data_IF_980738189012
#
_entry.id   IF_980738189012
#
_cell.length_a   1.000
_cell.length_b   1.000
_cell.length_c   1.000
_cell.angle_alpha   90.00
_cell.angle_beta   90.00
_cell.angle_gamma   90.00
#
_symmetry.space_group_name_H-M   'P 1'
#
loop_
_entity.id
_entity.type
_entity.pdbx_description
1 polymer ?
#
# COMPACT_ATOMS: atom_id res chain seq x y z
N UNK A 1 38.25 8.03 -5.95
CA UNK A 1 38.26 8.73 -7.25
C UNK A 1 36.61 9.77 -6.96
N UNK A 2 37.40 10.94 -6.83
CA UNK A 2 36.06 12.29 -6.39
C UNK A 2 35.12 12.07 -8.16
N UNK A 3 34.06 11.40 -8.05
CA UNK A 3 32.88 11.85 -8.68
C UNK A 3 32.37 13.17 -8.61
N UNK A 4 31.99 14.19 -9.73
CA UNK A 4 31.39 14.88 -9.77
C UNK A 4 29.42 14.61 -9.63
N UNK A 5 28.96 15.24 -8.72
CA UNK A 5 27.65 15.17 -8.37
C UNK A 5 26.71 15.13 -9.84
N UNK A 6 27.34 16.00 -10.89
CA UNK A 6 26.50 15.85 -12.42
C UNK A 6 26.73 14.67 -12.92
N UNK A 7 27.61 13.46 -12.59
CA UNK A 7 27.52 12.27 -13.38
C UNK A 7 27.31 10.98 -12.35
N UNK A 8 26.39 11.46 -11.12
CA UNK A 8 25.48 10.67 -10.65
C UNK A 8 24.47 10.41 -11.24
N UNK A 9 23.82 9.10 -11.27
CA UNK A 9 22.34 8.33 -11.46
C UNK A 9 21.77 9.21 -10.81
N UNK A 10 20.27 9.44 -11.21
CA UNK A 10 19.00 10.07 -10.43
C UNK A 10 18.99 9.02 -9.05
N UNK A 11 18.75 8.21 -9.02
CA UNK A 11 18.69 6.99 -7.51
C UNK A 11 19.75 7.45 -6.76
N UNK A 12 21.43 7.96 -7.17
CA UNK A 12 22.56 8.09 -6.51
C UNK A 12 22.67 9.63 -5.77
N UNK A 13 21.78 10.28 -6.70
CA UNK A 13 21.20 11.59 -6.10
C UNK A 13 20.64 11.81 -5.11
N UNK A 14 19.50 11.23 -5.55
CA UNK A 14 18.85 11.32 -4.42
C UNK A 14 18.92 10.64 -3.20
N UNK A 15 19.61 9.68 -3.09
CA UNK A 15 20.30 9.04 -2.05
C UNK A 15 21.34 10.12 -1.16
N UNK A 16 22.07 11.27 -2.13
CA UNK A 16 22.74 12.22 -1.24
C UNK A 16 22.02 13.27 -0.39
N UNK A 17 20.80 13.47 -1.43
CA UNK A 17 19.98 14.63 -1.28
C UNK A 17 19.23 14.14 0.25
N UNK A 18 18.62 12.95 0.40
CA UNK A 18 18.30 12.84 1.53
C UNK A 18 19.39 12.81 2.98
N UNK A 19 20.74 12.00 2.44
CA UNK A 19 21.47 12.08 3.32
C UNK A 19 22.29 13.18 3.82
N UNK A 20 22.10 14.50 2.95
CA UNK A 20 22.17 15.42 3.32
C UNK A 20 21.20 15.94 4.45
N UNK A 21 19.82 15.83 3.58
CA UNK A 21 18.45 16.55 5.06
C UNK A 21 18.84 15.75 5.95
N UNK A 22 19.51 14.57 6.28
CA UNK A 22 19.20 14.03 7.63
C UNK A 22 20.74 14.11 8.62
N UNK A 23 21.60 14.90 7.72
CA UNK A 23 23.01 14.73 8.66
C UNK A 23 22.75 15.76 9.61
N UNK A 24 21.56 16.99 9.90
CA UNK A 24 21.70 17.44 10.60
C UNK A 24 21.07 17.32 12.08
N UNK A 25 20.47 15.52 11.20
CA UNK A 25 18.93 15.21 12.51
C UNK A 25 17.89 15.72 13.09
N UNK A 26 17.22 16.88 12.13
CA UNK A 26 15.88 17.81 12.22
C UNK A 26 14.79 16.76 12.97
N UNK A 27 14.46 17.27 13.38
CA UNK A 27 13.51 17.19 14.22
C UNK A 27 11.87 17.27 13.31
N UNK A 28 12.07 17.50 12.08
CA UNK A 28 10.59 17.29 11.26
C UNK A 28 11.12 17.29 9.82
N UNK A 29 10.91 16.30 8.99
CA UNK A 29 12.16 15.96 8.08
C UNK A 29 10.69 15.94 6.84
N UNK A 30 10.79 16.94 5.69
CA UNK A 30 9.69 16.99 4.85
C UNK A 30 10.20 16.29 3.52
N UNK A 31 9.63 15.88 2.76
CA UNK A 31 10.24 15.23 1.67
C UNK A 31 9.00 14.86 0.57
N UNK A 32 9.25 15.56 -0.77
CA UNK A 32 8.54 15.42 -1.74
C UNK A 32 8.97 14.43 -2.74
N UNK A 33 7.83 13.55 -3.11
CA UNK A 33 8.14 12.04 -3.83
C UNK A 33 9.47 11.44 -4.06
N UNK A 34 10.36 11.31 -2.18
CA UNK A 34 11.53 10.81 -2.47
C UNK A 34 11.70 9.69 -2.73
N UNK A 35 11.22 8.86 -3.94
CA UNK A 35 11.32 7.77 -4.20
C UNK A 35 10.86 7.55 -5.87
N UNK A 36 10.18 8.50 -6.48
CA UNK A 36 10.04 8.79 -7.46
C UNK A 36 11.47 8.28 -8.53
N UNK A 37 10.80 7.58 -9.46
CA UNK A 37 11.56 7.12 -10.26
C UNK A 37 13.05 6.39 -10.05
N UNK A 38 12.82 5.68 -8.58
CA UNK A 38 13.89 4.84 -7.97
C UNK A 38 13.23 2.87 -8.34
N UNK A 39 14.42 2.08 -8.64
CA UNK A 39 13.98 1.13 -8.46
C UNK A 39 13.49 0.50 -7.02
N UNK A 40 12.81 -1.09 -7.05
CA UNK A 40 12.01 -1.40 -6.18
C UNK A 40 13.24 -1.42 -4.73
N UNK A 41 14.35 -2.02 -5.23
CA UNK A 41 15.50 -1.92 -4.25
C UNK A 41 15.90 -0.92 -3.35
N UNK A 42 16.41 -0.36 -4.30
CA UNK A 42 17.21 1.49 -3.87
C UNK A 42 15.72 2.18 -3.29
N UNK A 43 14.34 2.03 -3.32
CA UNK A 43 13.20 2.43 -3.06
C UNK A 43 13.10 1.94 -1.02
N UNK A 44 13.03 0.63 -1.30
CA UNK A 44 13.03 -0.20 0.03
C UNK A 44 14.74 0.23 0.96
N UNK A 45 16.02 0.37 0.34
CA UNK A 45 16.79 1.38 1.12
C UNK A 45 16.90 2.41 1.85
N UNK A 46 15.98 3.46 0.69
CA UNK A 46 15.66 4.84 1.47
C UNK A 46 14.76 4.84 2.79
N UNK A 47 13.57 4.12 2.43
CA UNK A 47 12.81 3.74 3.27
C UNK A 47 13.15 2.72 4.63
N UNK A 48 14.35 2.24 4.77
CA UNK A 48 15.07 1.63 5.93
C UNK A 48 15.76 2.68 6.52
N UNK A 49 16.28 3.26 6.13
CA UNK A 49 17.13 4.61 6.29
C UNK A 49 16.18 5.67 6.95
N UNK A 50 15.29 5.86 6.63
CA UNK A 50 14.24 7.25 6.98
C UNK A 50 13.59 6.32 8.49
N UNK A 51 13.11 5.49 8.40
CA UNK A 51 12.33 4.66 9.41
C UNK A 51 13.52 3.80 10.71
N UNK A 52 15.00 4.18 10.32
CA UNK A 52 15.27 3.90 12.00
C UNK A 52 16.27 5.27 11.94
N UNK A 53 16.35 6.33 11.38
CA UNK A 53 16.28 7.75 11.74
C UNK A 53 14.85 8.29 12.52
N UNK A 54 13.43 8.07 12.35
CA UNK A 54 12.48 8.26 12.54
C UNK A 54 12.61 7.71 14.23
N UNK A 55 12.76 6.66 14.42
CA UNK A 55 13.03 6.13 15.37
C UNK A 55 14.25 5.73 16.39
N UNK A 56 15.32 6.36 15.77
CA UNK A 56 16.36 7.01 17.08
C UNK A 56 16.67 7.69 17.18
N UNK A 57 16.25 9.13 16.60
CA UNK A 57 15.72 10.75 16.54
C UNK A 57 14.52 10.83 17.05
N UNK A 58 13.62 10.32 17.33
CA UNK A 58 11.97 10.36 17.52
C UNK A 58 11.80 12.07 16.09
N UNK A 59 11.99 11.78 15.45
CA UNK A 59 11.55 12.41 14.32
C UNK A 59 10.58 12.78 13.53
N UNK A 60 9.65 13.15 13.10
CA UNK A 60 8.62 13.86 12.62
C UNK A 60 9.05 13.30 10.85
N UNK A 61 8.47 12.68 10.14
CA UNK A 61 8.64 12.73 8.64
C UNK A 61 7.09 12.90 8.07
N UNK A 62 7.48 13.98 7.15
CA UNK A 62 5.94 14.08 6.28
C UNK A 62 6.73 14.09 4.71
N UNK A 63 5.89 13.14 4.16
CA UNK A 63 6.19 13.42 2.88
C UNK A 63 4.84 13.00 2.06
N UNK A 64 5.02 13.48 0.65
CA UNK A 64 4.10 13.00 -0.23
C UNK A 64 4.59 11.91 -1.21
N UNK A 65 3.69 10.92 -1.76
CA UNK A 65 3.65 10.00 -2.72
C UNK A 65 2.69 9.32 -3.18
N UNK A 66 2.75 8.98 -4.45
CA UNK A 66 1.49 8.83 -5.16
C UNK A 66 1.93 7.14 -5.84
N UNK A 67 3.05 6.40 -4.80
CA UNK A 67 3.13 4.65 -4.90
C UNK A 67 2.67 4.77 -3.32
N UNK A 68 0.92 4.28 -3.46
CA UNK A 68 0.30 3.71 -2.35
C UNK A 68 1.28 2.09 -1.27
N UNK A 69 1.85 1.74 -1.67
CA UNK A 69 2.93 1.03 -0.97
C UNK A 69 3.61 1.29 0.62
N UNK A 70 3.83 2.53 0.20
CA UNK A 70 4.58 3.84 1.01
C UNK A 70 3.85 3.94 2.13
N UNK A 71 2.66 4.30 1.96
CA UNK A 71 1.11 4.77 2.65
C UNK A 71 1.01 3.49 3.73
N UNK A 72 0.82 2.22 3.19
CA UNK A 72 1.02 1.39 4.30
C UNK A 72 1.95 1.53 5.47
N UNK A 73 3.10 2.08 5.17
CA UNK A 73 4.19 1.83 6.39
C UNK A 73 3.54 3.52 7.38
N UNK A 74 3.48 4.07 6.88
CA UNK A 74 2.93 5.18 7.42
C UNK A 74 1.72 5.38 8.83
N UNK A 75 2.04 6.05 10.04
CA UNK A 75 1.28 6.71 10.94
C UNK A 75 0.02 7.10 10.42
N UNK A 76 0.12 7.94 9.45
CA UNK A 76 -1.08 8.93 9.68
C UNK A 76 -1.05 8.92 7.83
N UNK A 77 -2.15 9.19 7.49
CA UNK A 77 -2.19 9.42 5.56
C UNK A 77 -3.34 10.23 5.27
N UNK A 78 -3.03 10.96 4.79
CA UNK A 78 -4.15 12.17 3.48
C UNK A 78 -4.43 12.21 2.76
N UNK A 79 -5.30 11.71 2.28
CA UNK A 79 -5.72 11.80 0.54
C UNK A 79 -6.11 12.63 -0.14
N UNK A 80 -5.71 13.33 -0.94
CA UNK A 80 -5.89 14.99 -1.33
C UNK A 80 -6.33 14.68 -2.66
N UNK A 81 -7.28 14.98 -3.28
CA UNK A 81 -7.80 14.99 -4.50
C UNK A 81 -8.39 16.28 -5.01
N UNK A 82 -8.32 16.98 -6.27
CA UNK A 82 -8.37 17.96 -6.58
C UNK A 82 -8.51 19.47 -5.51
N UNK A 83 -7.37 18.96 -5.03
CA UNK A 83 -7.08 20.57 -3.77
C UNK A 83 -7.56 20.30 -2.75
N UNK A 84 -8.73 18.91 -2.05
CA UNK A 84 -9.16 18.75 -1.23
C UNK A 84 -8.78 17.81 -0.13
N UNK A 85 -8.81 17.78 1.04
CA UNK A 85 -8.67 16.11 1.85
C UNK A 85 -10.05 15.52 1.55
N UNK A 86 -9.76 14.42 0.83
CA UNK A 86 -11.02 13.51 0.58
C UNK A 86 -11.17 12.34 1.17
N UNK A 87 -10.15 11.79 2.45
CA UNK A 87 -9.94 11.11 3.38
C UNK A 87 -8.84 11.46 4.12
N UNK A 88 -8.84 11.13 5.28
CA UNK A 88 -7.27 10.89 6.57
C UNK A 88 -7.84 9.86 7.13
N UNK A 89 -7.25 9.44 8.04
CA UNK A 89 -6.74 8.40 9.27
C UNK A 89 -5.50 7.69 9.14
N UNK A 90 -5.61 6.81 9.84
CA UNK A 90 -4.48 5.36 9.71
C UNK A 90 -5.00 4.62 8.76
N UNK A 91 -3.71 4.40 8.72
CA UNK A 91 -3.86 3.08 6.76
C UNK A 91 -4.72 2.02 7.28
N UNK A 92 -4.83 1.34 8.47
CA UNK A 92 -5.79 0.16 9.04
C UNK A 92 -7.08 1.25 9.15
N UNK A 93 -7.59 2.07 9.35
CA UNK A 93 -8.60 3.08 9.49
C UNK A 93 -9.18 2.99 8.33
N UNK A 94 -8.54 3.73 7.24
CA UNK A 94 -8.77 3.48 5.73
C UNK A 94 -9.71 2.22 5.25
N UNK A 95 -8.30 1.42 5.00
CA UNK A 95 -8.70 0.48 4.51
C UNK A 95 -9.67 -0.66 5.32
N UNK A 96 -10.21 -0.54 6.38
CA UNK A 96 -11.72 -0.67 6.92
C UNK A 96 -13.07 0.10 6.95
N UNK A 97 -12.42 1.51 6.41
CA UNK A 97 -13.94 2.43 5.79
C UNK A 97 -14.01 2.18 4.66
N UNK A 98 -12.79 2.28 3.79
CA UNK A 98 -13.29 2.06 2.23
C UNK A 98 -13.56 1.09 1.79
N UNK A 99 -12.53 -0.03 1.80
CA UNK A 99 -12.71 -1.38 1.69
C UNK A 99 -13.33 -2.69 2.37
N UNK A 100 -13.65 -3.61 1.86
CA UNK A 100 -13.15 -4.72 2.25
C UNK A 100 -11.99 -5.70 2.48
N UNK A 101 -12.26 -6.99 3.21
CA UNK A 101 -11.41 -7.68 2.83
C UNK A 101 -11.71 -8.90 1.85
N UNK A 102 -10.78 -9.25 1.40
CA UNK A 102 -10.97 -10.47 0.35
C UNK A 102 -10.47 -11.99 0.84
N UNK A 103 -11.70 -12.96 0.16
CA UNK A 103 -11.04 -14.39 0.50
C UNK A 103 -10.23 -15.01 -1.16
N UNK A 104 -9.52 -15.30 -1.24
CA UNK A 104 -8.80 -15.97 -2.56
C UNK A 104 -9.32 -17.49 -2.30
N UNK A 105 -9.76 -17.94 -3.43
CA UNK A 105 -10.08 -19.47 -2.98
C UNK A 105 -9.58 -19.92 -4.36
N UNK A 106 -8.99 -21.27 -4.21
CA UNK A 106 -8.12 -21.87 -5.29
C UNK A 106 -9.03 -22.96 -5.85
N UNK A 107 -8.73 -23.70 -6.63
CA UNK A 107 -9.58 -25.28 -6.70
C UNK A 107 -11.06 -25.31 -6.65
N UNK A 108 -12.11 -24.16 -7.03
CA UNK A 108 -13.27 -24.77 -7.25
C UNK A 108 -13.91 -24.36 -8.07
N UNK A 109 -14.96 -24.83 -8.08
CA UNK A 109 -16.10 -25.06 -9.56
C UNK A 109 -16.86 -23.24 -9.00
N UNK A 110 -17.21 -22.43 -10.21
CA UNK A 110 -18.21 -21.73 -10.58
C UNK A 110 -19.17 -21.52 -9.65
N UNK A 111 -20.01 -23.14 -10.10
CA UNK A 111 -20.82 -23.13 -9.18
C UNK A 111 -20.73 -23.21 -8.36
N UNK A 112 -20.54 -23.42 -7.24
CA UNK A 112 -20.45 -23.72 -5.54
C UNK A 112 -20.09 -22.27 -5.05
N UNK A 113 -19.05 -21.31 -5.75
CA UNK A 113 -18.77 -19.86 -5.97
C UNK A 113 -20.25 -19.13 -5.63
N UNK A 114 -20.86 -19.71 -6.58
CA UNK A 114 -22.30 -18.78 -6.73
C UNK A 114 -23.76 -18.74 -5.77
N UNK A 115 -23.43 -19.62 -4.97
CA UNK A 115 -24.25 -20.83 -3.98
C UNK A 115 -23.88 -19.72 -2.68
N UNK A 116 -22.91 -19.23 -2.30
CA UNK A 116 -21.98 -18.34 -1.32
C UNK A 116 -22.88 -16.70 -1.44
N UNK A 117 -23.52 -16.68 -2.22
CA UNK A 117 -24.10 -15.37 -2.57
C UNK A 117 -23.55 -13.97 -1.97
N UNK A 118 -22.11 -14.01 -2.81
CA UNK A 118 -21.47 -13.10 -2.29
C UNK A 118 -20.67 -12.23 -3.82
N UNK A 119 -20.07 -11.24 -3.29
CA UNK A 119 -19.86 -10.66 -4.95
C UNK A 119 -18.40 -11.15 -4.91
N UNK A 120 -17.68 -11.34 -5.93
CA UNK A 120 -16.58 -12.27 -5.94
C UNK A 120 -16.26 -11.88 -7.49
N UNK A 121 -14.82 -11.92 -8.77
CA UNK A 121 -14.48 -11.71 -9.58
C UNK A 121 -13.75 -13.12 -10.08
N UNK A 122 -13.33 -13.68 -10.65
CA UNK A 122 -12.61 -14.73 -11.66
C UNK A 122 -11.27 -14.16 -11.80
N UNK A 123 -10.17 -14.66 -11.30
CA UNK A 123 -9.22 -14.83 -11.00
C UNK A 123 -8.54 -15.78 -11.85
N UNK A 124 -7.22 -15.92 -11.99
CA UNK A 124 -6.27 -16.75 -13.01
C UNK A 124 -6.36 -18.21 -12.67
N UNK A 125 -6.31 -18.24 -11.30
CA UNK A 125 -6.31 -19.90 -10.73
C UNK A 125 -6.97 -20.20 -9.48
N UNK A 126 -8.43 -18.83 -9.50
CA UNK A 126 -9.97 -19.62 -8.52
C UNK A 126 -10.19 -17.90 -8.63
N UNK A 127 -11.09 -17.72 -7.78
CA UNK A 127 -11.94 -16.59 -7.48
C UNK A 127 -11.65 -16.10 -6.27
N UNK A 128 -11.99 -14.90 -6.78
CA UNK A 128 -11.56 -13.60 -5.15
C UNK A 128 -12.99 -13.16 -4.82
N UNK A 129 -13.52 -13.38 -3.54
CA UNK A 129 -14.71 -12.92 -3.17
C UNK A 129 -14.41 -11.67 -2.08
N UNK A 130 -15.47 -10.87 -2.48
CA UNK A 130 -15.47 -9.25 -1.38
C UNK A 130 -16.35 -9.70 -0.12
N UNK A 131 -15.40 -9.35 1.00
CA UNK A 131 -16.69 -9.95 2.49
C UNK A 131 -16.49 -8.44 3.06
N UNK A 132 -17.19 -8.50 3.88
CA UNK A 132 -16.92 -6.63 4.91
C UNK A 132 -15.95 -6.83 5.68
N UNK A 133 -15.32 -7.59 6.07
CA UNK A 133 -14.24 -7.63 7.15
C UNK A 133 -14.15 -9.05 7.46
N UNK A 134 -12.96 -9.35 8.02
CA UNK A 134 -12.17 -10.57 8.58
C UNK A 134 -13.06 -11.53 9.45
N UNK A 135 -13.79 -10.75 10.20
CA UNK A 135 -15.21 -11.77 10.83
C UNK A 135 -16.03 -12.50 9.84
N UNK A 136 -16.86 -11.48 9.10
CA UNK A 136 -17.52 -11.87 7.65
C UNK A 136 -17.09 -13.08 6.80
N UNK A 137 -15.72 -12.95 6.66
CA UNK A 137 -15.02 -13.95 6.18
C UNK A 137 -14.53 -15.38 7.16
N UNK A 138 -14.46 -15.01 7.71
CA UNK A 138 -14.56 -16.32 9.13
C UNK A 138 -15.98 -17.03 9.01
N UNK A 139 -16.87 -16.21 9.24
CA UNK A 139 -18.43 -16.85 9.42
C UNK A 139 -18.20 -17.80 8.13
N UNK A 140 -18.10 -17.13 6.88
CA UNK A 140 -18.28 -17.59 5.53
C UNK A 140 -17.77 -19.18 5.31
N UNK A 141 -16.42 -19.07 5.88
CA UNK A 141 -15.63 -20.14 6.08
C UNK A 141 -16.06 -21.63 6.81
N UNK A 142 -16.79 -21.37 8.17
CA UNK A 142 -17.32 -22.32 8.94
C UNK A 142 -18.17 -22.23 8.45
N UNK A 143 -19.28 -21.71 7.49
CA UNK A 143 -20.32 -22.49 7.37
C UNK A 143 -20.39 -22.97 5.89
N UNK A 144 -18.89 -23.31 5.23
CA UNK A 144 -18.84 -23.69 4.08
C UNK A 144 -17.35 -24.48 4.11
N UNK A 145 -17.02 -25.27 5.05
CA UNK A 145 -16.03 -25.90 5.29
C UNK A 145 -15.14 -26.58 4.29
N UNK A 146 -16.14 -27.28 3.28
CA UNK A 146 -15.76 -28.49 2.14
C UNK A 146 -15.43 -27.60 1.07
N UNK A 147 -15.48 -25.96 1.00
CA UNK A 147 -15.05 -25.05 -0.09
C UNK A 147 -13.35 -24.32 -0.01
N UNK A 148 -13.30 -24.02 1.37
CA UNK A 148 -12.42 -23.72 1.73
C UNK A 148 -11.23 -24.31 2.00
N UNK A 149 -10.74 -25.63 1.75
CA UNK A 149 -9.17 -26.39 1.44
C UNK A 149 -7.89 -25.53 0.98
N UNK A 150 -8.38 -24.53 0.07
CA UNK A 150 -7.14 -23.78 -0.40
C UNK A 150 -7.51 -22.78 -0.63
N UNK A 151 -6.67 -21.01 0.40
CA UNK A 151 -7.82 -20.16 -0.12
C UNK A 151 -6.77 -19.27 0.82
N UNK A 152 -6.79 -17.51 1.03
CA UNK A 152 -5.97 -16.60 1.54
C UNK A 152 -7.23 -15.70 2.03
N UNK A 153 -6.88 -15.23 3.24
CA UNK A 153 -7.19 -14.10 3.28
C UNK A 153 -6.54 -13.28 3.55
N UNK A 154 -7.06 -11.75 3.11
CA UNK A 154 -6.37 -10.61 2.75
C UNK A 154 -6.83 -9.01 3.58
N UNK A 155 -6.11 -8.43 3.63
CA UNK A 155 -7.33 -6.83 4.05
C UNK A 155 -7.05 -5.86 2.45
N UNK A 156 -8.04 -5.49 2.22
CA UNK A 156 -7.87 -4.49 1.18
C UNK A 156 -6.67 -3.59 1.19
N UNK A 157 -6.11 -3.40 0.09
CA UNK A 157 -4.82 -2.32 -0.13
C UNK A 157 -4.77 -0.94 0.32
N UNK A 158 -3.96 0.09 0.18
CA UNK A 158 -4.25 1.28 -0.10
C UNK A 158 -4.54 1.57 -1.35
N UNK A 159 -4.38 0.90 -2.45
CA UNK A 159 -4.90 1.37 -3.90
C UNK A 159 -6.05 1.57 -3.69
N UNK A 160 -7.12 0.11 -3.30
CA UNK A 160 -8.10 0.44 -3.29
C UNK A 160 -9.09 1.20 -2.49
N UNK A 161 -8.39 1.59 -1.32
CA UNK A 161 -8.71 2.71 -0.58
C UNK A 161 -8.79 3.96 -1.52
N UNK A 162 -7.26 4.53 -2.12
CA UNK A 162 -7.50 5.71 -2.97
C UNK A 162 -8.60 5.42 -4.11
N UNK A 163 -8.71 4.62 -4.50
CA UNK A 163 -9.53 4.41 -6.14
C UNK A 163 -10.94 4.66 -5.65
N UNK A 164 -11.36 3.95 -4.17
CA UNK A 164 -12.71 4.12 -3.28
C UNK A 164 -13.36 5.76 -3.06
N UNK A 165 -12.33 6.33 -2.97
CA UNK A 165 -12.28 7.39 -2.43
C UNK A 165 -11.95 8.41 -3.69
N UNK A 166 -11.53 8.91 -4.36
CA UNK A 166 -11.10 9.81 -5.62
C UNK A 166 -11.72 8.90 -6.76
N UNK A 167 -12.62 8.03 -6.76
CA UNK A 167 -12.91 7.19 -8.13
C UNK A 167 -11.80 7.48 -9.33
N UNK A 168 -10.73 7.21 -9.20
CA UNK A 168 -9.63 7.48 -10.41
C UNK A 168 -8.61 6.15 -10.09
N UNK A 169 -8.41 5.79 -11.39
CA UNK A 169 -7.00 5.07 -11.43
C UNK A 169 -5.94 5.40 -10.98
N UNK A 170 -5.49 4.72 -10.53
CA UNK A 170 -3.97 4.99 -9.73
C UNK A 170 -3.35 4.60 -11.61
N UNK A 171 -2.46 6.01 -11.86
CA UNK A 171 -1.50 6.05 -12.97
C UNK A 171 0.03 5.52 -12.67
N UNK A 172 -0.08 4.28 -13.18
CA UNK A 172 1.02 3.40 -13.11
C UNK A 172 1.36 1.96 -12.18
N UNK A 173 -0.41 1.54 -11.64
CA UNK A 173 -0.71 0.60 -11.45
C UNK A 173 -0.67 -0.56 -12.33
N UNK A 174 0.54 -1.54 -12.79
CA UNK A 174 1.21 -2.26 -13.52
C UNK A 174 -0.12 -3.03 -14.41
N UNK A 175 0.04 -2.48 -15.58
CA UNK A 175 -0.28 -3.59 -17.16
C UNK A 175 0.54 -4.24 -17.12
N UNK A 176 0.60 -5.67 -16.77
CA UNK A 176 0.36 -6.71 -17.21
C UNK A 176 0.26 -8.30 -16.26
#
# INVERSE_FOLDING_TARGET
MKRTVGKLSGGQRRRIDIARALFHKPKILILDEPTTGLDPQTRRLIWNVISSFRKDENMTVFLTTHYMEETAEADYVVIIDDGKISAEGTPLELKNIYTGDYITIYDVDEKDIKELDVEYEQIRNGYRLSVPNTKAATELIIRNPQLFNDYEITKGKMDDVFLAVTGKTLVGGAEK
#
